data_IF_180454833194
#
_entry.id   IF_180454833194
#
_cell.length_a   1.000
_cell.length_b   1.000
_cell.length_c   1.000
_cell.angle_alpha   90.00
_cell.angle_beta   90.00
_cell.angle_gamma   90.00
#
_symmetry.space_group_name_H-M   'P 1'
#
loop_
_entity.id
_entity.type
_entity.pdbx_description
1 polymer ?
#
# COMPACT_ATOMS: atom_id res chain seq x y z
N UNK A 1 -3.73 11.86 -2.44
CA UNK A 1 -5.00 11.22 -1.17
C UNK A 1 -4.28 10.42 -0.20
N UNK A 2 -4.75 10.20 1.21
CA UNK A 2 -4.44 9.53 2.28
C UNK A 2 -4.89 8.79 3.24
N UNK A 3 -5.09 7.35 3.09
CA UNK A 3 -6.18 6.44 3.58
C UNK A 3 -5.45 5.71 4.62
N UNK A 4 -5.84 5.31 5.78
CA UNK A 4 -5.35 4.28 6.69
C UNK A 4 -5.87 2.66 6.48
N UNK A 5 -5.51 1.97 6.60
CA UNK A 5 -5.54 0.31 5.98
C UNK A 5 -5.37 -0.33 7.53
N UNK A 6 -6.43 -1.08 8.00
CA UNK A 6 -6.25 -1.96 9.15
C UNK A 6 -6.10 -3.24 8.56
N UNK A 7 -5.89 -3.93 7.32
CA UNK A 7 -4.93 -5.03 6.81
C UNK A 7 -5.16 -4.72 4.88
N UNK A 8 -4.53 -5.61 4.63
CA UNK A 8 -4.00 -5.62 3.09
C UNK A 8 -5.57 -6.22 2.15
N UNK A 9 -6.09 -7.35 3.12
CA UNK A 9 -7.60 -8.07 2.50
C UNK A 9 -8.49 -6.45 2.69
N UNK A 10 -8.33 -5.31 3.44
CA UNK A 10 -9.20 -4.27 3.29
C UNK A 10 -9.47 -4.01 2.49
N UNK A 11 -9.07 -3.44 1.22
CA UNK A 11 -8.67 -2.79 0.03
C UNK A 11 -9.68 -3.24 -0.70
N UNK A 12 -10.51 -3.86 -0.92
CA UNK A 12 -12.13 -4.45 -1.32
C UNK A 12 -13.15 -3.77 -1.02
N UNK A 13 -12.62 -2.75 0.05
CA UNK A 13 -13.78 -1.65 0.40
C UNK A 13 -14.19 -0.89 -0.93
N UNK A 14 -15.26 -0.89 -1.81
CA UNK A 14 -15.12 -0.04 -2.87
C UNK A 14 -15.77 1.11 -2.54
N UNK A 15 -15.73 1.58 -1.20
CA UNK A 15 -15.59 2.81 -0.62
C UNK A 15 -14.66 3.52 -0.75
N UNK A 16 -13.21 2.85 -1.15
CA UNK A 16 -12.26 3.82 -1.32
C UNK A 16 -12.10 3.98 -2.79
N UNK A 17 -11.91 2.90 -3.82
CA UNK A 17 -11.99 3.12 -4.95
C UNK A 17 -12.93 4.31 -5.63
N UNK A 18 -13.77 4.41 -5.17
CA UNK A 18 -15.13 5.50 -5.55
C UNK A 18 -14.96 6.53 -4.97
N UNK A 19 -13.75 6.89 -3.24
CA UNK A 19 -13.50 8.28 -3.43
C UNK A 19 -12.29 8.40 -4.46
N UNK A 20 -11.30 7.53 -4.52
CA UNK A 20 -10.41 7.91 -5.61
C UNK A 20 -11.07 8.75 -7.10
N UNK A 21 -12.52 7.63 -7.66
CA UNK A 21 -13.10 8.11 -8.91
C UNK A 21 -13.80 9.61 -8.68
N UNK A 22 -14.24 9.76 -7.10
CA UNK A 22 -14.90 11.29 -7.36
C UNK A 22 -13.70 12.34 -6.99
N UNK A 23 -12.40 12.05 -7.03
CA UNK A 23 -11.50 13.07 -6.60
C UNK A 23 -10.61 13.49 -7.56
N UNK A 24 -10.86 11.79 -8.23
CA UNK A 24 -9.19 12.34 -9.00
C UNK A 24 -9.80 11.73 -10.63
N UNK A 25 -10.98 11.08 -10.51
CA UNK A 25 -11.53 10.75 -11.94
C UNK A 25 -11.45 9.45 -12.22
N UNK A 26 -12.36 8.82 -13.03
CA UNK A 26 -12.15 7.05 -13.15
C UNK A 26 -11.10 6.44 -13.69
N UNK A 27 -10.20 7.25 -14.18
CA UNK A 27 -9.03 6.76 -14.92
C UNK A 27 -8.03 7.11 -13.91
N UNK A 28 -7.96 7.06 -12.79
CA UNK A 28 -7.06 6.92 -11.23
C UNK A 28 -7.58 6.09 -10.88
N UNK A 29 -9.08 5.74 -10.89
CA UNK A 29 -9.74 4.73 -9.85
C UNK A 29 -9.31 3.25 -10.59
N UNK A 30 -9.12 3.45 -11.71
CA UNK A 30 -8.80 2.11 -12.40
C UNK A 30 -7.41 1.98 -12.64
N UNK A 31 -6.63 2.82 -12.54
CA UNK A 31 -5.44 2.79 -12.63
C UNK A 31 -4.62 2.59 -11.11
N UNK A 32 -5.24 3.26 -9.95
CA UNK A 32 -5.45 2.56 -8.43
C UNK A 32 -5.55 0.75 -8.44
N UNK A 33 -6.74 0.63 -9.21
CA UNK A 33 -6.95 -1.11 -8.72
C UNK A 33 -6.28 -1.85 -9.92
N UNK A 34 -5.25 -1.00 -10.80
CA UNK A 34 -4.55 -2.25 -11.85
C UNK A 34 -3.22 -2.79 -10.67
N UNK A 35 -2.85 -1.17 -10.17
CA UNK A 35 -1.66 -1.28 -9.30
C UNK A 35 -1.58 -2.26 -8.13
N UNK A 36 -2.82 -1.91 -7.53
CA UNK A 36 -3.30 -2.83 -6.30
C UNK A 36 -3.32 -4.15 -6.27
N UNK A 37 -3.83 -4.64 -7.90
CA UNK A 37 -3.86 -6.31 -8.37
C UNK A 37 -2.96 -6.19 -8.49
N UNK A 38 -1.32 -5.96 -8.87
CA UNK A 38 -0.13 -6.23 -9.10
C UNK A 38 0.74 -6.18 -7.63
N UNK A 39 0.09 -5.75 -6.84
CA UNK A 39 0.53 -5.78 -5.31
C UNK A 39 0.33 -6.74 -4.42
N UNK A 40 -1.08 -7.61 -5.09
CA UNK A 40 -2.06 -8.38 -4.25
C UNK A 40 -1.30 -9.80 -4.95
N UNK A 41 -0.79 -9.74 -6.32
CA UNK A 41 -0.36 -10.72 -7.23
C UNK A 41 0.99 -11.43 -6.77
N UNK A 42 2.00 -10.35 -5.89
CA UNK A 42 2.99 -10.22 -5.82
C UNK A 42 2.83 -10.94 -4.38
N UNK A 43 2.31 -10.79 -3.39
CA UNK A 43 2.24 -10.93 -2.10
C UNK A 43 1.27 -12.92 -2.41
N UNK A 44 0.92 -13.23 -2.81
CA UNK A 44 0.38 -14.43 -2.82
C UNK A 44 1.30 -15.30 -3.03
N UNK A 45 2.50 -15.10 -4.05
CA UNK A 45 3.24 -15.90 -4.75
C UNK A 45 4.92 -15.71 -4.48
N UNK A 46 5.00 -15.04 -3.08
CA UNK A 46 5.87 -14.86 -2.27
C UNK A 46 6.17 -14.38 -0.62
N UNK A 47 7.37 -14.30 -0.27
CA UNK A 47 7.42 -13.75 0.93
C UNK A 47 7.43 -12.29 1.06
N UNK A 48 7.07 -11.26 0.28
CA UNK A 48 6.55 -10.22 0.11
C UNK A 48 5.42 -9.80 0.79
N UNK A 49 5.73 -8.75 1.64
CA UNK A 49 5.14 -8.48 2.68
C UNK A 49 4.61 -9.30 3.99
N UNK A 50 5.16 -10.23 4.17
CA UNK A 50 5.67 -11.16 5.62
C UNK A 50 5.32 -9.89 6.80
N UNK A 51 6.09 -8.69 6.59
CA UNK A 51 6.07 -7.94 7.67
C UNK A 51 4.78 -7.52 8.16
N UNK A 52 3.68 -7.71 7.17
CA UNK A 52 2.59 -6.76 7.03
C UNK A 52 1.01 -7.75 8.34
N UNK A 53 1.98 -8.93 8.24
CA UNK A 53 1.01 -10.16 9.18
C UNK A 53 1.38 -10.06 10.44
N UNK A 54 2.45 -9.23 11.05
CA UNK A 54 2.42 -8.87 12.49
C UNK A 54 1.52 -8.13 12.82
N UNK A 55 0.50 -8.55 13.89
CA UNK A 55 -0.97 -7.67 14.87
C UNK A 55 -0.03 -6.84 15.18
N UNK A 56 0.93 -6.16 15.71
CA UNK A 56 1.27 -4.90 16.33
C UNK A 56 1.93 -3.77 14.67
N UNK A 57 1.29 -4.42 13.07
CA UNK A 57 1.77 -3.62 12.47
C UNK A 57 0.78 -2.38 11.98
N UNK A 58 1.27 -1.21 11.60
CA UNK A 58 0.24 -0.36 10.69
C UNK A 58 0.37 0.05 9.45
N UNK A 59 -0.43 0.07 8.72
CA UNK A 59 -0.33 0.35 7.38
C UNK A 59 -1.29 1.58 6.83
N UNK A 60 -0.62 2.36 5.66
CA UNK A 60 -1.08 3.58 5.13
C UNK A 60 -1.09 2.83 3.88
N UNK A 61 -2.00 4.07 3.25
CA UNK A 61 -1.40 4.21 1.79
C UNK A 61 -2.10 5.82 1.10
N UNK A 62 -0.60 5.97 0.64
CA UNK A 62 -0.91 7.75 0.09
C UNK A 62 -1.21 6.95 -1.63
N UNK A 63 -2.23 7.90 -2.01
CA UNK A 63 -2.55 7.57 -3.43
C UNK A 63 -2.23 9.19 -4.25
N UNK A 64 -1.25 9.12 -5.18
CA UNK A 64 -1.53 10.60 -5.98
C UNK A 64 -2.66 10.33 -7.41
N UNK A 65 -2.62 11.97 -8.15
CA UNK A 65 -3.58 12.08 -8.77
C UNK A 65 -4.14 11.86 -9.56
N UNK A 66 -3.24 10.91 -10.04
CA UNK A 66 -3.21 9.84 -10.99
C UNK A 66 -3.73 8.20 -10.60
N UNK A 67 -3.93 7.99 -9.48
CA UNK A 67 -4.06 6.65 -8.89
C UNK A 67 -2.80 5.86 -8.26
N UNK A 68 -1.35 6.46 -8.74
CA UNK A 68 -0.53 5.55 -8.70
C UNK A 68 -0.35 5.41 -6.66
N UNK A 69 -0.27 4.29 -6.08
CA UNK A 69 -0.17 4.15 -4.67
C UNK A 69 0.87 3.96 -4.38
N UNK A 70 1.08 4.32 -3.16
CA UNK A 70 2.51 4.42 -2.34
C UNK A 70 1.81 3.94 -0.76
N UNK A 71 2.13 2.25 -0.88
CA UNK A 71 2.09 1.65 0.24
C UNK A 71 3.00 2.26 1.64
N UNK A 72 2.46 2.49 3.19
CA UNK A 72 3.93 2.47 4.01
C UNK A 72 3.15 1.46 5.41
N UNK A 73 3.77 0.52 5.80
CA UNK A 73 4.17 0.10 6.66
C UNK A 73 5.00 -0.48 7.68
N UNK A 74 4.42 -0.37 9.08
CA UNK A 74 5.68 -0.62 10.06
C UNK A 74 5.28 -1.41 10.62
N UNK A 75 6.41 -2.05 12.26
CA UNK A 75 6.06 -2.77 13.39
C UNK A 75 6.78 -1.45 14.18
N UNK A 76 5.90 -1.39 15.24
CA UNK A 76 6.43 -0.46 16.21
C UNK A 76 7.68 -1.24 17.34
N UNK A 77 7.14 -2.53 17.60
CA UNK A 77 8.16 -3.61 18.16
C UNK A 77 9.50 -3.90 17.26
N UNK A 78 9.36 -4.10 15.94
CA UNK A 78 11.01 -4.05 15.52
C UNK A 78 11.49 -2.88 14.84
N UNK A 79 10.53 -1.53 15.31
CA UNK A 79 10.87 -0.28 15.04
C UNK A 79 11.70 -0.37 13.67
N UNK A 80 11.18 -1.15 12.20
CA UNK A 80 10.95 -1.36 11.27
C UNK A 80 9.88 -0.63 10.25
N UNK A 81 10.13 0.27 9.20
CA UNK A 81 9.33 0.34 8.49
C UNK A 81 9.77 0.65 6.85
N UNK A 82 8.32 0.03 6.16
CA UNK A 82 8.50 -0.62 4.33
C UNK A 82 7.59 0.77 4.26
N UNK A 83 8.03 0.97 2.82
CA UNK A 83 7.26 1.61 1.37
C UNK A 83 7.25 1.07 0.72
N UNK A 84 6.85 0.71 -0.14
CA UNK A 84 6.40 0.22 -1.06
C UNK A 84 5.57 1.58 -2.48
N UNK A 85 6.31 1.07 -3.60
CA UNK A 85 6.09 2.36 -4.52
C UNK A 85 6.20 1.14 -5.75
N UNK A 86 5.00 2.07 -6.84
CA UNK A 86 4.92 1.01 -8.16
C UNK A 86 5.87 1.85 -9.19
N UNK A 87 6.43 1.54 -9.92
CA UNK A 87 6.68 1.90 -10.60
C UNK A 87 7.08 1.27 -12.37
N UNK A 88 6.49 1.47 -13.54
CA UNK A 88 6.79 1.10 -14.53
C UNK A 88 6.01 -0.65 -14.73
N UNK A 89 5.33 -0.87 -13.58
CA UNK A 89 4.74 -2.71 -13.28
C UNK A 89 5.42 -3.38 -12.76
N UNK A 90 6.41 -2.65 -11.58
CA UNK A 90 7.44 -2.95 -10.89
C UNK A 90 7.16 -2.60 -9.28
N UNK A 91 7.35 -3.16 -8.69
CA UNK A 91 6.64 -2.85 -6.79
C UNK A 91 8.36 -2.99 -6.42
N UNK A 92 8.89 -1.71 -5.92
CA UNK A 92 10.07 -1.27 -5.13
C UNK A 92 9.90 -1.08 -3.58
N UNK A 93 10.72 -1.92 -2.60
CA UNK A 93 10.47 -2.42 -1.66
C UNK A 93 11.79 -1.23 -1.36
N UNK A 94 11.60 -0.27 -0.05
CA UNK A 94 12.44 0.46 0.73
C UNK A 94 12.36 -0.14 2.35
N UNK A 95 13.04 -0.39 2.88
CA UNK A 95 13.52 -0.54 4.24
C UNK A 95 13.79 0.49 4.93
N UNK A 96 13.36 1.36 6.19
CA UNK A 96 14.07 2.20 7.33
C UNK A 96 13.73 1.26 8.60
N UNK A 97 14.88 1.33 9.23
CA UNK A 97 15.24 1.10 10.59
C UNK A 97 15.66 2.15 11.23
N UNK A 98 14.50 2.76 12.29
CA UNK A 98 15.12 3.41 13.58
C UNK A 98 16.21 3.02 14.22
N UNK A 99 17.17 3.14 13.96
CA UNK A 99 18.13 3.35 15.34
C UNK A 99 17.95 4.08 16.34
N UNK A 100 18.17 3.28 17.55
CA UNK A 100 17.95 4.74 18.77
C UNK A 100 19.42 5.21 18.70
N UNK A 101 19.49 6.53 18.35
CA UNK A 101 20.67 7.47 18.85
C UNK A 101 20.33 7.38 20.57
#
# INVERSE_FOLDING_TARGET
MYYSLEDLNNFGKLDFVMQIERKSGKQAAIHFCDCMTLILNKAKHNDYFDEMNDKLSWSRIAVEHDGTPTLFCGSLLTKTFYIYTIKDNQVKREVKQLVNE
#
